data_IF_177414517955
#
_entry.id   IF_177414517955
#
_cell.length_a   1.000
_cell.length_b   1.000
_cell.length_c   1.000
_cell.angle_alpha   90.00
_cell.angle_beta   90.00
_cell.angle_gamma   90.00
#
_symmetry.space_group_name_H-M   'P 1'
#
loop_
_entity.id
_entity.type
_entity.pdbx_description
1 polymer ?
#
# COMPACT_ATOMS: atom_id res chain seq x y z
N UNK A 1 43.99 23.69 38.15
CA UNK A 1 42.02 22.69 37.66
C UNK A 1 41.12 23.31 38.80
N UNK A 2 40.90 24.59 38.24
CA UNK A 2 39.62 25.33 38.40
C UNK A 2 38.07 24.70 38.23
N UNK A 3 37.65 24.21 39.31
CA UNK A 3 36.45 23.66 39.31
C UNK A 3 35.57 25.14 38.54
N UNK A 4 34.88 25.22 38.00
CA UNK A 4 33.82 26.03 37.15
C UNK A 4 32.74 25.38 38.46
N UNK A 5 32.44 26.00 39.26
CA UNK A 5 31.19 25.17 40.23
C UNK A 5 30.08 26.20 39.38
N UNK A 6 28.57 25.53 39.18
CA UNK A 6 28.05 26.13 38.32
C UNK A 6 27.08 26.83 40.02
N UNK A 7 26.92 28.08 39.61
CA UNK A 7 25.59 28.57 40.63
C UNK A 7 24.79 27.67 40.51
N UNK A 8 23.99 27.38 42.20
CA UNK A 8 22.53 26.28 42.44
C UNK A 8 21.82 27.45 41.32
N UNK A 9 20.71 26.44 40.93
CA UNK A 9 19.99 27.22 40.10
C UNK A 9 18.45 27.90 41.72
N UNK A 10 18.27 29.52 41.71
CA UNK A 10 17.56 29.91 42.53
C UNK A 10 15.94 28.56 42.58
N UNK A 11 15.36 28.84 43.38
CA UNK A 11 14.01 27.94 43.22
C UNK A 11 13.13 28.81 42.38
N UNK A 12 13.00 29.47 41.85
CA UNK A 12 12.20 30.34 40.77
C UNK A 12 12.69 29.77 39.51
N UNK A 13 13.83 29.16 39.11
CA UNK A 13 14.41 28.93 38.24
C UNK A 13 14.90 27.32 38.21
N UNK A 14 14.32 26.54 39.57
CA UNK A 14 14.37 25.06 38.90
C UNK A 14 12.36 25.15 38.48
N UNK A 15 11.69 25.62 39.09
CA UNK A 15 10.29 25.58 39.03
C UNK A 15 9.89 25.61 37.15
N UNK A 16 10.63 26.75 36.80
CA UNK A 16 10.87 26.82 35.11
C UNK A 16 11.06 25.75 35.10
N UNK A 17 12.78 25.38 35.10
CA UNK A 17 12.89 24.31 34.50
C UNK A 17 12.08 22.85 34.38
N UNK A 18 11.19 22.96 35.73
CA UNK A 18 10.31 21.48 35.48
C UNK A 18 8.93 21.88 34.63
N UNK A 19 8.54 22.79 34.33
CA UNK A 19 7.74 23.84 33.36
C UNK A 19 7.92 23.02 32.40
N UNK A 20 9.44 23.42 32.01
CA UNK A 20 9.56 23.44 29.98
C UNK A 20 9.98 22.29 29.86
N UNK A 21 10.14 21.62 31.00
CA UNK A 21 10.54 19.94 31.10
C UNK A 21 9.08 19.23 30.56
N UNK A 22 8.11 19.17 31.37
CA UNK A 22 7.20 18.73 31.39
C UNK A 22 6.34 19.41 29.58
N UNK A 23 6.36 20.79 29.53
CA UNK A 23 6.27 21.00 28.05
C UNK A 23 7.10 20.01 26.86
N UNK A 24 8.31 20.14 26.94
CA UNK A 24 9.09 19.06 26.05
C UNK A 24 8.26 17.96 26.12
N UNK A 25 7.77 17.55 27.29
CA UNK A 25 7.78 15.99 27.14
C UNK A 25 6.63 15.86 26.20
N UNK A 26 5.36 16.42 27.06
CA UNK A 26 4.04 16.65 25.80
C UNK A 26 4.07 17.26 24.08
N UNK A 27 5.36 18.09 23.97
CA UNK A 27 5.06 18.01 22.69
C UNK A 27 6.19 16.75 21.86
N UNK A 28 7.16 15.70 22.61
CA UNK A 28 7.48 14.83 22.00
C UNK A 28 6.80 13.77 22.39
N UNK A 29 5.81 13.61 23.13
CA UNK A 29 5.00 12.45 22.70
C UNK A 29 3.63 12.42 21.91
N UNK A 30 3.36 14.10 21.43
CA UNK A 30 2.12 14.14 20.68
C UNK A 30 2.92 13.94 19.06
N UNK A 31 4.60 14.52 19.54
CA UNK A 31 5.21 14.29 17.72
C UNK A 31 5.61 12.54 17.75
N UNK A 32 5.48 11.75 18.65
CA UNK A 32 6.14 10.35 18.41
C UNK A 32 4.58 9.36 17.87
N UNK A 33 3.77 10.53 18.40
CA UNK A 33 1.99 9.90 18.31
C UNK A 33 1.95 9.85 16.69
N UNK A 34 1.85 10.92 16.14
CA UNK A 34 1.72 11.08 15.00
C UNK A 34 2.70 10.04 14.35
N UNK A 35 3.86 10.50 14.16
CA UNK A 35 4.71 9.89 13.31
C UNK A 35 4.47 8.06 13.46
N UNK A 36 3.79 7.63 14.65
CA UNK A 36 3.37 6.38 15.06
C UNK A 36 1.89 6.01 13.75
N UNK A 37 1.47 7.27 14.03
CA UNK A 37 0.16 6.96 13.05
C UNK A 37 0.59 7.29 11.71
N UNK A 38 1.30 8.03 11.39
CA UNK A 38 1.62 7.90 9.86
C UNK A 38 2.49 6.36 9.48
N UNK A 39 3.31 6.11 10.23
CA UNK A 39 3.94 4.38 9.87
C UNK A 39 2.92 3.67 10.30
N UNK A 40 1.79 3.17 10.51
CA UNK A 40 1.11 2.40 10.58
C UNK A 40 -0.29 2.94 9.83
N UNK A 41 -0.06 3.58 9.25
CA UNK A 41 -1.21 3.64 7.78
C UNK A 41 -0.26 3.14 6.83
N UNK A 42 1.04 3.96 6.61
CA UNK A 42 1.99 3.26 5.77
C UNK A 42 1.92 1.71 5.86
N UNK A 43 2.11 1.42 6.59
CA UNK A 43 2.66 -0.28 7.34
C UNK A 43 0.93 -0.47 6.46
N UNK A 44 0.24 -0.54 6.87
CA UNK A 44 -1.59 -0.88 6.57
C UNK A 44 -1.50 -1.14 4.81
N UNK A 45 -1.31 0.54 4.40
CA UNK A 45 -1.39 0.40 2.76
C UNK A 45 -0.21 -0.63 2.07
N UNK A 46 0.69 -0.78 2.59
CA UNK A 46 1.64 -1.26 1.75
C UNK A 46 1.32 -3.13 2.11
N UNK A 47 0.90 -3.46 3.62
CA UNK A 47 0.54 -4.91 3.63
C UNK A 47 -0.91 -5.39 2.76
N UNK A 48 -2.09 -4.25 2.76
CA UNK A 48 -3.06 -4.22 2.29
C UNK A 48 -3.08 -4.16 0.81
N UNK A 49 -2.43 -3.29 0.35
CA UNK A 49 -2.56 -2.95 -1.52
C UNK A 49 -1.66 -4.19 -2.22
N UNK A 50 -0.74 -4.23 -1.36
CA UNK A 50 0.21 -5.11 -2.23
C UNK A 50 0.22 -6.62 -1.34
N UNK A 51 -0.85 -6.77 -0.56
CA UNK A 51 -1.00 -8.08 -0.92
C UNK A 51 -0.28 -9.40 -0.49
N UNK A 52 1.53 -9.42 -0.29
CA UNK A 52 1.79 -10.34 -0.61
C UNK A 52 2.06 -11.02 -1.37
N UNK A 53 2.10 -10.85 -2.93
CA UNK A 53 1.42 -11.98 -3.71
C UNK A 53 2.59 -12.20 -4.15
N UNK A 54 3.02 -13.56 -3.77
CA UNK A 54 4.22 -13.84 -4.52
C UNK A 54 4.20 -14.06 -6.36
N UNK A 55 5.56 -13.82 -6.48
CA UNK A 55 5.87 -13.20 -8.03
C UNK A 55 5.45 -14.38 -8.79
N UNK A 56 4.49 -14.47 -9.68
CA UNK A 56 3.68 -15.27 -10.38
C UNK A 56 4.48 -16.25 -10.83
N UNK A 57 4.53 -17.44 -10.57
CA UNK A 57 5.22 -18.60 -11.02
C UNK A 57 4.47 -18.67 -12.57
N UNK A 58 4.94 -19.51 -13.82
CA UNK A 58 4.41 -20.27 -14.94
C UNK A 58 2.55 -20.33 -14.61
N UNK A 59 2.40 -19.93 -14.97
CA UNK A 59 0.64 -20.15 -14.94
C UNK A 59 0.07 -20.07 -16.31
N UNK A 60 -0.82 -21.96 -16.19
CA UNK A 60 -1.49 -22.07 -17.61
C UNK A 60 -2.57 -21.81 -17.38
N UNK A 61 -3.66 -21.17 -18.00
CA UNK A 61 -4.97 -20.81 -17.73
C UNK A 61 -5.29 -21.86 -18.82
N UNK A 62 -6.64 -22.56 -18.65
CA UNK A 62 -7.03 -23.51 -19.03
C UNK A 62 -8.42 -22.70 -20.18
N UNK A 63 -8.26 -22.20 -21.24
CA UNK A 63 -9.51 -21.35 -21.99
C UNK A 63 -10.64 -22.44 -22.45
N UNK A 64 -12.07 -21.86 -22.92
CA UNK A 64 -12.72 -22.63 -23.08
C UNK A 64 -12.40 -23.57 -24.20
N UNK A 65 -12.68 -24.34 -24.72
CA UNK A 65 -12.33 -25.30 -25.88
C UNK A 65 -13.55 -24.05 -26.91
N UNK A 66 -12.03 -24.45 -27.99
CA UNK A 66 -12.52 -23.30 -29.17
C UNK A 66 -12.22 -22.13 -28.79
N UNK A 67 -11.93 -21.85 -27.74
CA UNK A 67 -11.60 -19.88 -27.50
C UNK A 67 -9.82 -20.19 -28.25
N UNK A 68 -9.86 -18.73 -29.08
CA UNK A 68 -8.73 -18.25 -29.33
C UNK A 68 -8.41 -16.78 -28.69
N UNK A 69 -7.31 -16.84 -28.52
CA UNK A 69 -7.03 -15.12 -28.01
C UNK A 69 -6.55 -14.50 -29.47
N UNK A 70 -7.15 -13.72 -29.68
CA UNK A 70 -7.41 -12.68 -30.49
C UNK A 70 -6.67 -10.89 -30.47
N UNK A 71 -6.18 -10.96 -29.30
CA UNK A 71 -5.65 -9.45 -28.84
C UNK A 71 -5.08 -9.91 -27.74
N UNK A 72 -4.15 -8.92 -27.10
CA UNK A 72 -3.77 -8.76 -25.83
C UNK A 72 -3.42 -7.21 -25.70
N UNK A 73 -3.65 -6.90 -24.71
CA UNK A 73 -2.99 -5.23 -24.29
C UNK A 73 -2.61 -4.94 -22.66
N UNK A 74 -2.03 -4.14 -22.35
CA UNK A 74 -1.37 -3.85 -20.97
C UNK A 74 -2.48 -2.05 -20.35
N UNK A 75 -3.06 -2.59 -19.67
CA UNK A 75 -3.69 -1.13 -19.20
C UNK A 75 -3.40 -0.87 -17.47
N UNK A 76 -2.04 0.00 -17.29
CA UNK A 76 -1.93 0.41 -16.15
C UNK A 76 -0.96 -1.03 -15.76
N UNK A 77 -1.79 -1.49 -14.38
CA UNK A 77 -1.15 -2.85 -13.81
C UNK A 77 -2.00 -4.20 -14.05
N UNK A 78 -2.91 -3.73 -14.77
CA UNK A 78 -3.89 -5.12 -15.68
C UNK A 78 -3.29 -5.44 -17.04
N UNK A 79 -3.20 -7.01 -17.54
CA UNK A 79 -3.40 -7.27 -18.84
C UNK A 79 -4.58 -7.81 -19.07
N UNK A 80 -4.90 -7.09 -20.22
CA UNK A 80 -6.21 -7.19 -20.79
C UNK A 80 -6.32 -8.85 -21.98
N UNK A 81 -6.81 -9.40 -21.84
CA UNK A 81 -6.94 -10.44 -22.67
C UNK A 81 -8.02 -10.60 -23.66
N UNK A 82 -8.22 -10.47 -25.07
CA UNK A 82 -9.53 -10.64 -26.02
C UNK A 82 -9.76 -12.00 -26.34
N UNK A 83 -10.91 -12.97 -25.93
CA UNK A 83 -11.08 -13.89 -26.67
C UNK A 83 -12.07 -14.23 -27.71
N UNK A 84 -12.25 -14.69 -28.25
CA UNK A 84 -13.27 -15.49 -29.45
C UNK A 84 -13.63 -16.63 -28.58
N UNK A 85 -14.66 -16.92 -28.61
CA UNK A 85 -15.33 -17.97 -27.89
C UNK A 85 -16.30 -18.28 -28.88
N UNK A 86 -16.50 -18.92 -30.06
CA UNK A 86 -17.29 -19.52 -30.99
C UNK A 86 -18.11 -18.34 -31.19
N UNK A 87 -17.50 -17.54 -32.30
CA UNK A 87 -18.02 -15.95 -32.28
C UNK A 87 -18.67 -14.98 -31.30
N UNK A 88 -18.32 -15.16 -30.07
CA UNK A 88 -18.66 -14.64 -28.88
C UNK A 88 -17.53 -13.76 -28.49
N UNK A 89 -17.24 -12.35 -28.53
CA UNK A 89 -16.38 -11.42 -27.77
C UNK A 89 -16.25 -11.64 -26.13
N UNK A 90 -15.08 -12.22 -25.63
CA UNK A 90 -15.33 -12.01 -24.40
C UNK A 90 -13.72 -11.29 -23.87
N UNK A 91 -14.01 -10.37 -22.81
CA UNK A 91 -12.72 -9.75 -22.40
C UNK A 91 -12.45 -10.37 -21.26
N UNK A 92 -11.01 -10.96 -20.59
CA UNK A 92 -10.38 -11.09 -19.45
C UNK A 92 -9.59 -10.00 -18.88
N UNK A 93 -9.49 -10.08 -17.53
CA UNK A 93 -8.94 -9.00 -17.20
C UNK A 93 -7.76 -9.46 -16.22
N UNK A 94 -6.64 -9.40 -15.90
CA UNK A 94 -5.91 -9.62 -15.30
C UNK A 94 -4.84 -8.97 -14.50
N UNK A 95 -4.55 -9.05 -13.40
CA UNK A 95 -3.83 -8.26 -12.47
C UNK A 95 -2.06 -8.94 -13.23
N UNK A 96 -1.35 -8.11 -13.62
CA UNK A 96 -0.25 -7.99 -14.20
C UNK A 96 0.83 -8.45 -13.83
N UNK A 97 0.96 -8.31 -11.80
CA UNK A 97 1.77 -9.15 -11.12
C UNK A 97 2.04 -10.20 -10.47
N UNK A 98 0.68 -10.68 -10.59
CA UNK A 98 0.08 -12.22 -10.10
C UNK A 98 -0.46 -12.83 -11.06
N UNK A 99 -1.02 -12.07 -12.05
CA UNK A 99 -1.87 -12.80 -13.16
C UNK A 99 -3.28 -13.86 -11.95
N UNK A 100 -3.35 -13.34 -11.09
CA UNK A 100 -4.59 -13.36 -10.86
C UNK A 100 -5.49 -12.60 -11.53
N UNK A 101 -7.04 -13.38 -11.93
CA UNK A 101 -8.72 -13.07 -12.66
C UNK A 101 -9.00 -11.80 -11.52
N UNK A 102 -8.80 -10.57 -12.56
CA UNK A 102 -9.14 -9.27 -12.03
C UNK A 102 -10.74 -9.03 -12.45
N UNK A 103 -10.86 -9.61 -13.65
CA UNK A 103 -12.62 -9.52 -14.49
C UNK A 103 -12.85 -9.90 -15.73
N UNK A 104 -14.12 -9.87 -15.52
CA UNK A 104 -14.65 -10.69 -17.02
C UNK A 104 -15.79 -9.92 -17.77
N UNK A 105 -16.04 -9.92 -18.93
CA UNK A 105 -16.74 -8.69 -19.63
C UNK A 105 -17.33 -9.79 -20.95
N UNK A 106 -18.46 -9.89 -20.89
CA UNK A 106 -19.29 -10.58 -22.15
C UNK A 106 -20.00 -9.81 -22.31
N UNK A 107 -19.89 -9.44 -24.27
CA UNK A 107 -20.72 -9.26 -24.64
C UNK A 107 -21.88 -10.21 -25.72
N UNK A 108 -23.65 -9.38 -25.05
CA UNK A 108 -24.42 -10.11 -25.94
C UNK A 108 -24.96 -8.89 -26.90
N UNK A 109 -25.51 -9.91 -27.88
CA UNK A 109 -26.37 -8.97 -28.80
C UNK A 109 -27.89 -8.49 -28.24
N UNK A 110 -28.49 -7.23 -28.63
CA UNK A 110 -29.66 -6.75 -28.64
C UNK A 110 -30.96 -7.61 -29.06
N UNK A 111 -32.02 -7.62 -28.93
CA UNK A 111 -32.91 -8.87 -29.18
C UNK A 111 -33.67 -8.58 -30.62
#
# INVERSE_FOLDING_TARGET
>A
MTETALPEPTPEQAALFARVRRMMMIAGLTTALALAAVLIAIGYKLFRAEGSAPVAAETTLRLPKGAKVVSTGVAGDHVVVTLDIGGATEIRTFDAKTMKPAGRLTFASEP
#
